data_IF_733671263694
#
_entry.id   IF_733671263694
#
_cell.length_a   1.000
_cell.length_b   1.000
_cell.length_c   1.000
_cell.angle_alpha   90.00
_cell.angle_beta   90.00
_cell.angle_gamma   90.00
#
_symmetry.space_group_name_H-M   'P 1'
#
loop_
_entity.id
_entity.type
_entity.pdbx_description
1 polymer ?
#
# COMPACT_ATOMS: atom_id res chain seq x y z
N UNK A 1 -1.48 -2.34 -10.06
CA UNK A 1 -1.91 -0.64 -9.85
C UNK A 1 -1.17 0.09 -10.45
N UNK A 2 -1.83 0.55 -11.61
CA UNK A 2 -1.99 1.82 -12.40
C UNK A 2 -1.63 3.03 -11.44
N UNK A 3 -0.95 4.05 -11.80
CA UNK A 3 -0.31 4.82 -11.09
C UNK A 3 -1.74 5.88 -10.78
N UNK A 4 -2.66 6.12 -11.55
CA UNK A 4 -3.95 6.87 -11.12
C UNK A 4 -4.47 5.99 -9.76
N UNK A 5 -4.51 4.92 -9.75
CA UNK A 5 -4.99 4.18 -8.96
C UNK A 5 -4.48 3.86 -7.37
N UNK A 6 -3.07 4.17 -7.68
CA UNK A 6 -2.29 4.28 -6.34
C UNK A 6 -2.23 5.53 -5.72
N UNK A 7 -2.48 6.71 -6.51
CA UNK A 7 -2.89 7.49 -6.15
C UNK A 7 -3.91 8.03 -5.20
N UNK A 8 -4.84 7.27 -5.77
CA UNK A 8 -6.16 7.56 -5.12
C UNK A 8 -6.44 6.77 -3.71
N UNK A 9 -5.44 5.47 -3.78
CA UNK A 9 -5.19 4.49 -2.75
C UNK A 9 -4.86 5.44 -1.71
N UNK A 10 -3.49 5.88 -1.98
CA UNK A 10 -2.56 7.11 -1.11
C UNK A 10 -3.90 8.13 -0.43
N UNK A 11 -4.25 8.53 -0.92
CA UNK A 11 -5.28 10.10 -0.53
C UNK A 11 -6.04 9.30 0.83
N UNK A 12 -6.96 7.63 0.00
CA UNK A 12 -7.59 7.38 0.79
C UNK A 12 -7.04 7.03 2.78
N UNK A 13 -5.77 6.55 1.99
CA UNK A 13 -4.60 5.75 3.06
C UNK A 13 -4.66 7.07 3.88
N UNK A 14 -3.89 8.14 3.69
CA UNK A 14 -3.85 9.54 4.70
C UNK A 14 -4.75 10.12 4.82
N UNK A 15 -6.04 10.02 4.62
CA UNK A 15 -7.44 10.41 5.35
C UNK A 15 -8.02 9.74 6.34
N UNK A 16 -7.49 8.28 6.04
CA UNK A 16 -8.58 7.55 6.89
C UNK A 16 -7.56 6.44 7.93
N UNK A 17 -6.01 6.48 7.78
CA UNK A 17 -5.34 5.88 9.21
C UNK A 17 -4.92 6.87 9.61
N UNK A 18 -5.13 7.18 10.64
CA UNK A 18 -4.66 8.61 11.46
C UNK A 18 -3.35 7.18 12.14
N UNK A 19 -2.22 8.15 12.45
CA UNK A 19 -1.12 7.30 12.71
C UNK A 19 0.18 7.41 11.65
N UNK A 20 -0.23 7.61 10.48
CA UNK A 20 0.60 7.70 9.64
C UNK A 20 1.22 9.14 9.34
N UNK A 21 1.85 9.90 10.26
CA UNK A 21 2.40 11.18 10.68
C UNK A 21 4.13 10.58 10.42
N UNK A 22 4.21 11.13 9.85
CA UNK A 22 5.87 10.96 9.51
C UNK A 22 6.22 9.58 9.13
N UNK A 23 5.25 9.06 8.08
CA UNK A 23 5.47 7.61 7.47
C UNK A 23 6.36 8.63 6.30
N UNK A 24 7.19 7.43 5.75
CA UNK A 24 7.49 7.65 4.23
C UNK A 24 7.01 6.24 3.17
N UNK A 25 6.24 7.02 2.53
CA UNK A 25 5.27 6.22 1.66
C UNK A 25 6.34 6.44 0.34
N UNK A 26 6.95 5.34 -0.47
CA UNK A 26 7.33 4.89 -1.49
C UNK A 26 6.87 3.84 -2.31
N UNK A 27 6.19 4.62 -4.08
CA UNK A 27 5.69 3.57 -5.07
C UNK A 27 6.88 3.08 -5.49
N UNK A 28 6.94 1.66 -5.43
CA UNK A 28 7.68 0.65 -6.40
C UNK A 28 7.36 0.42 -7.86
N UNK A 29 8.01 0.65 -8.93
CA UNK A 29 7.29 0.36 -9.95
C UNK A 29 7.38 -1.41 -9.58
N UNK A 30 6.68 -1.88 -10.70
CA UNK A 30 6.37 -3.34 -10.69
C UNK A 30 7.45 -3.84 -11.62
N UNK A 31 7.81 -3.57 -12.64
CA UNK A 31 8.89 -3.67 -13.67
C UNK A 31 10.81 -3.37 -13.13
N UNK A 32 10.69 -2.89 -11.89
CA UNK A 32 11.88 -2.80 -11.04
C UNK A 32 11.84 -4.31 -10.50
N UNK A 33 10.93 -5.03 -10.15
CA UNK A 33 10.78 -6.24 -9.66
C UNK A 33 10.62 -6.93 -10.65
N UNK A 34 9.59 -7.37 -11.64
CA UNK A 34 9.45 -8.34 -12.35
C UNK A 34 9.13 -7.68 -13.47
N UNK A 35 10.47 -7.20 -14.55
CA UNK A 35 10.67 -6.72 -15.77
C UNK A 35 9.22 -6.70 -16.78
N UNK A 36 8.41 -7.78 -16.60
CA UNK A 36 7.19 -7.65 -17.69
C UNK A 36 5.81 -7.40 -16.90
N UNK A 37 6.10 -6.89 -16.10
CA UNK A 37 4.64 -6.15 -15.22
C UNK A 37 4.80 -4.27 -15.02
N UNK A 38 3.71 -4.28 -15.67
CA UNK A 38 3.45 -2.98 -15.14
C UNK A 38 2.65 -2.40 -13.91
N UNK A 39 2.89 -0.78 -13.18
CA UNK A 39 1.95 -0.44 -12.64
C UNK A 39 3.18 -0.23 -11.34
N UNK A 40 2.26 0.12 -10.16
CA UNK A 40 3.38 0.24 -8.86
C UNK A 40 2.33 -0.72 -7.80
N UNK A 41 3.62 -0.70 -6.92
CA UNK A 41 2.93 -0.94 -4.96
C UNK A 41 3.57 -0.17 -4.63
N UNK A 42 2.68 0.22 -2.97
CA UNK A 42 2.84 1.09 -2.54
C UNK A 42 3.35 0.27 -0.95
N UNK A 43 4.78 0.63 -0.91
CA UNK A 43 5.30 0.66 0.38
C UNK A 43 5.48 1.51 1.34
N UNK A 44 4.80 1.47 2.23
CA UNK A 44 4.70 2.57 3.39
C UNK A 44 5.44 2.02 4.63
N UNK A 45 6.28 2.71 5.42
CA UNK A 45 7.36 2.45 6.47
C UNK A 45 7.01 3.17 7.33
N UNK A 46 6.55 2.83 8.70
CA UNK A 46 5.30 3.80 9.74
C UNK A 46 5.74 2.65 10.77
N UNK A 47 5.60 3.39 12.03
CA UNK A 47 5.38 2.87 13.16
C UNK A 47 3.76 2.58 13.11
N UNK A 48 3.64 1.40 13.15
CA UNK A 48 1.47 1.30 12.72
C UNK A 48 1.08 1.00 13.92
N UNK A 49 0.29 1.75 14.83
CA UNK A 49 -0.39 1.46 15.75
C UNK A 49 -1.48 0.21 15.49
N UNK A 50 -2.28 -0.75 16.06
CA UNK A 50 -3.14 -1.26 16.34
C UNK A 50 -4.33 -0.87 15.38
N UNK A 51 -4.82 0.51 15.71
CA UNK A 51 -5.99 1.18 15.37
C UNK A 51 -5.13 1.75 13.37
N UNK A 52 -4.57 1.79 13.05
CA UNK A 52 -3.74 2.09 12.10
C UNK A 52 -3.45 0.83 10.81
N UNK A 53 -3.55 -0.21 11.61
CA UNK A 53 -3.63 -1.16 11.06
C UNK A 53 -4.96 -1.74 10.65
N UNK A 54 -5.90 -2.01 11.41
CA UNK A 54 -6.93 -2.12 10.91
C UNK A 54 -8.05 -1.12 10.05
N UNK A 55 -7.15 0.31 10.25
CA UNK A 55 -7.49 1.18 9.16
C UNK A 55 -7.17 0.84 7.82
N UNK A 56 -5.79 0.14 7.67
CA UNK A 56 -5.79 0.16 6.73
C UNK A 56 -5.95 -1.32 5.71
N UNK A 57 -5.81 -2.28 6.69
CA UNK A 57 -6.70 -3.34 6.49
C UNK A 57 -8.08 -3.81 5.66
N UNK A 58 -8.97 -3.01 6.33
CA UNK A 58 -9.91 -2.35 5.34
C UNK A 58 -9.72 -1.55 4.58
N UNK A 59 -9.14 -0.61 3.91
CA UNK A 59 -9.15 0.44 2.63
C UNK A 59 -8.33 -0.86 1.51
N UNK A 60 -7.36 -1.48 2.18
CA UNK A 60 -6.90 -2.93 1.16
C UNK A 60 -7.78 -3.70 0.57
N UNK A 61 -8.45 -4.29 1.87
CA UNK A 61 -9.64 -5.13 1.55
C UNK A 61 -11.24 -4.71 0.88
N UNK A 62 -11.22 -3.09 0.59
CA UNK A 62 -12.04 -2.57 0.18
C UNK A 62 -11.26 -2.12 -1.80
N UNK A 63 -10.74 -2.38 -2.15
CA UNK A 63 -10.28 -2.53 -3.01
C UNK A 63 -9.38 -3.63 -4.11
N UNK A 64 -9.73 -5.18 -3.25
CA UNK A 64 -9.42 -6.19 -3.47
C UNK A 64 -7.90 -6.10 -4.35
N UNK A 65 -7.47 -5.49 -3.23
CA UNK A 65 -5.79 -5.02 -3.21
C UNK A 65 -5.24 -6.53 -1.95
N UNK A 66 -4.23 -6.97 -2.39
CA UNK A 66 -3.00 -7.57 -1.05
C UNK A 66 -2.00 -6.81 0.20
N UNK A 67 -1.81 -7.06 1.20
CA UNK A 67 -1.18 -6.49 1.76
C UNK A 67 -0.09 -7.55 2.50
N UNK A 68 0.97 -6.93 2.50
CA UNK A 68 2.22 -7.76 2.92
C UNK A 68 2.71 -7.06 3.82
N UNK A 69 2.71 -7.46 5.52
CA UNK A 69 3.36 -6.62 6.15
C UNK A 69 4.71 -7.18 6.59
N UNK A 70 5.56 -6.53 6.93
CA UNK A 70 7.19 -6.75 7.12
C UNK A 70 7.41 -6.05 8.53
N UNK A 71 8.79 -5.82 9.09
CA UNK A 71 8.88 -5.41 10.34
C UNK A 71 8.88 -4.18 10.79
N UNK A 72 9.17 -3.14 9.78
CA UNK A 72 8.76 -1.80 10.01
C UNK A 72 8.24 -1.55 8.47
N UNK A 73 7.35 -2.06 7.87
CA UNK A 73 6.95 -1.51 6.64
C UNK A 73 5.49 -2.72 5.87
N UNK A 74 4.58 -1.67 5.60
CA UNK A 74 3.34 -2.74 4.76
C UNK A 74 3.86 -2.27 3.03
N UNK A 75 3.48 -3.23 2.96
CA UNK A 75 3.38 -3.14 1.41
C UNK A 75 2.29 -3.68 0.41
N UNK A 76 1.33 -2.76 -0.01
CA UNK A 76 0.23 -2.72 -0.86
C UNK A 76 0.53 -3.13 -2.10
N UNK A 77 -0.32 -3.58 -2.53
CA UNK A 77 -0.20 -4.63 -4.17
C UNK A 77 -1.55 -5.41 -4.49
N UNK A 78 -1.35 -5.27 -6.20
CA UNK A 78 -2.74 -6.15 -6.61
C UNK A 78 -2.16 -7.45 -6.50
N UNK A 79 -3.38 -8.75 -6.03
CA UNK A 79 -3.58 -9.72 -6.41
C UNK A 79 -2.86 -9.87 -7.72
N UNK A 80 -1.95 -11.19 -8.09
CA UNK A 80 -1.48 -11.54 -9.47
C UNK A 80 -2.81 -12.57 -9.68
N UNK A 81 -3.40 -12.49 -11.24
CA UNK A 81 -4.05 -14.22 -11.52
C UNK A 81 -2.60 -14.78 -11.58
N UNK A 82 -2.35 -16.19 -10.66
CA UNK A 82 -2.00 -17.17 -11.11
C UNK A 82 -1.75 -17.84 -12.74
#
# INVERSE_FOLDING_TARGET
MKFAEAAILLREIVDRCPGLDGSTITLIPQKAIYPKYQGYHINIKANFSKESMGGLRRIVEGHDLMMQVKADAVVVYESRPT
#
